data_IF_956542582435
#
_entry.id   IF_956542582435
#
_cell.length_a   1.000
_cell.length_b   1.000
_cell.length_c   1.000
_cell.angle_alpha   90.00
_cell.angle_beta   90.00
_cell.angle_gamma   90.00
#
_symmetry.space_group_name_H-M   'P 1'
#
loop_
_entity.id
_entity.type
_entity.pdbx_description
1 polymer ?
#
# COMPACT_ATOMS: atom_id res chain seq x y z
N UNK A 1 -7.32 -9.85 21.86
CA UNK A 1 -5.77 -9.51 22.30
C UNK A 1 -5.27 -8.61 21.67
N UNK A 2 -4.60 -7.59 21.89
CA UNK A 2 -3.89 -6.76 21.10
C UNK A 2 -2.61 -7.00 20.83
N UNK A 3 -2.00 -6.89 19.16
CA UNK A 3 -0.56 -7.04 19.33
C UNK A 3 0.17 -5.97 18.39
N UNK A 4 0.85 -5.00 18.23
CA UNK A 4 1.36 -3.89 17.28
C UNK A 4 2.41 -4.73 16.55
N UNK A 5 2.21 -4.82 15.52
CA UNK A 5 3.97 -4.36 14.26
C UNK A 5 4.31 -3.35 13.56
N UNK A 6 5.80 -2.71 13.47
CA UNK A 6 6.29 -2.40 12.24
C UNK A 6 6.23 -2.83 11.12
N UNK A 7 6.10 -1.71 10.31
CA UNK A 7 5.92 -2.37 8.69
C UNK A 7 6.93 -1.68 7.86
N UNK A 8 7.92 -2.89 7.03
CA UNK A 8 8.77 -2.29 6.63
C UNK A 8 8.56 -3.16 5.05
N UNK A 9 8.30 -2.76 4.13
CA UNK A 9 8.00 -3.09 2.53
C UNK A 9 8.20 -2.05 1.56
N UNK A 10 8.03 -2.86 0.23
CA UNK A 10 7.65 -2.04 -0.65
C UNK A 10 6.63 -2.39 -1.76
N UNK A 11 6.01 -1.67 -2.34
CA UNK A 11 5.02 -1.17 -3.45
C UNK A 11 5.49 -1.37 -4.77
N UNK A 12 4.92 -2.03 -5.96
CA UNK A 12 6.03 -2.22 -7.16
C UNK A 12 4.63 -1.50 -7.89
N UNK A 13 4.45 -0.80 -8.38
CA UNK A 13 3.78 -0.05 -9.76
C UNK A 13 4.23 -0.23 -11.01
N UNK A 14 3.59 -1.39 -11.45
CA UNK A 14 3.64 -2.35 -12.82
C UNK A 14 3.43 -0.74 -14.20
N UNK A 15 2.40 -0.10 -13.99
CA UNK A 15 2.13 1.11 -15.41
C UNK A 15 3.44 1.91 -15.19
N UNK A 16 3.49 2.17 -14.14
CA UNK A 16 4.70 3.47 -14.19
C UNK A 16 6.32 2.57 -14.34
N UNK A 17 6.21 1.23 -14.06
CA UNK A 17 7.89 0.78 -13.89
C UNK A 17 8.28 1.28 -13.01
N UNK A 18 7.96 1.45 -11.61
CA UNK A 18 9.16 1.46 -10.25
C UNK A 18 8.46 1.38 -9.24
N UNK A 19 8.73 1.66 -8.22
CA UNK A 19 8.67 1.03 -6.77
C UNK A 19 8.57 2.29 -6.04
N UNK A 20 7.67 2.07 -5.02
CA UNK A 20 7.82 3.22 -3.32
C UNK A 20 8.27 2.10 -2.12
N UNK A 21 9.31 2.69 -1.49
CA UNK A 21 9.52 1.73 -0.21
C UNK A 21 8.23 1.82 0.96
N UNK A 22 7.97 1.25 1.82
CA UNK A 22 6.56 1.27 2.64
C UNK A 22 7.31 0.96 4.09
N UNK A 23 6.90 2.33 4.82
CA UNK A 23 7.18 2.28 6.01
C UNK A 23 5.39 2.18 7.02
N UNK A 24 5.49 2.13 8.37
CA UNK A 24 4.19 2.35 9.09
C UNK A 24 3.97 1.50 10.44
N UNK A 25 3.41 1.52 10.84
CA UNK A 25 2.59 0.60 11.72
C UNK A 25 1.45 -0.23 11.55
N UNK A 26 1.21 -0.99 12.02
CA UNK A 26 -0.50 -2.13 12.46
C UNK A 26 -0.67 -2.38 13.96
N UNK A 27 -1.92 -2.40 14.00
CA UNK A 27 -2.41 -1.86 15.99
C UNK A 27 -3.85 -3.39 15.30
N UNK A 28 -3.33 -4.46 16.01
CA UNK A 28 -4.03 -6.08 15.73
C UNK A 28 -5.16 -5.85 17.18
N UNK A 29 -6.13 -6.47 16.57
CA UNK A 29 -7.12 -6.91 17.58
C UNK A 29 -8.04 -8.34 17.12
N UNK A 30 -6.76 -9.27 17.95
CA UNK A 30 -7.07 -10.41 17.68
C UNK A 30 -8.08 -11.05 18.63
N UNK A 31 -9.22 -11.85 17.57
CA UNK A 31 -9.97 -12.76 18.27
C UNK A 31 -9.50 -14.49 18.02
N UNK A 32 -9.11 -15.03 19.50
CA UNK A 32 -8.60 -16.10 19.21
C UNK A 32 -9.93 -17.21 19.10
N UNK A 33 -10.77 -17.11 19.53
CA UNK A 33 -11.63 -18.26 19.02
C UNK A 33 -12.46 -17.73 17.47
N UNK A 34 -11.99 -16.93 17.06
CA UNK A 34 -12.43 -17.28 15.76
C UNK A 34 -10.95 -17.63 14.70
N UNK A 35 -9.67 -16.82 15.19
CA UNK A 35 -8.97 -17.42 14.12
C UNK A 35 -8.91 -15.83 13.52
N UNK A 36 -9.42 -14.56 13.88
CA UNK A 36 -9.47 -13.39 12.38
C UNK A 36 -9.14 -12.46 13.90
N UNK A 37 -8.58 -10.89 12.98
CA UNK A 37 -8.58 -9.88 13.61
C UNK A 37 -9.11 -8.61 12.55
N UNK A 38 -9.07 -7.96 13.79
CA UNK A 38 -9.21 -6.30 12.53
C UNK A 38 -7.72 -5.25 12.95
N UNK A 39 -7.52 -4.63 12.62
CA UNK A 39 -6.68 -3.90 13.04
C UNK A 39 -6.49 -2.17 12.21
N UNK A 40 -5.72 -1.22 12.75
CA UNK A 40 -6.02 -0.19 12.28
C UNK A 40 -4.25 0.09 12.33
N UNK A 41 -4.33 -0.25 10.59
CA UNK A 41 -2.74 0.16 10.20
C UNK A 41 -2.54 1.63 9.51
N UNK A 42 -1.51 2.29 9.71
CA UNK A 42 -0.65 3.21 9.73
C UNK A 42 0.51 3.47 8.27
N UNK A 43 0.24 3.84 6.94
CA UNK A 43 1.39 3.57 6.62
C UNK A 43 1.89 5.25 6.32
N UNK A 44 3.47 5.36 6.68
CA UNK A 44 3.76 6.76 6.73
C UNK A 44 3.61 7.04 5.33
N UNK A 45 4.05 8.45 5.05
CA UNK A 45 4.39 9.28 3.46
C UNK A 45 4.86 8.48 2.97
N UNK A 46 5.60 8.73 1.81
CA UNK A 46 7.10 8.23 1.32
C UNK A 46 7.02 8.54 -0.14
N UNK A 47 8.48 8.49 -0.57
CA UNK A 47 8.60 8.89 -2.11
C UNK A 47 8.75 8.04 -3.31
N UNK A 48 8.04 7.52 -4.03
CA UNK A 48 8.04 6.79 -5.14
C UNK A 48 9.28 6.84 -6.09
N UNK A 49 10.00 6.22 -6.69
CA UNK A 49 10.96 6.78 -8.07
C UNK A 49 9.89 5.70 -9.03
N UNK A 50 9.93 6.30 -10.08
CA UNK A 50 9.24 5.28 -11.81
C UNK A 50 9.65 6.24 -13.11
N UNK A 51 9.62 4.81 -14.13
CA UNK A 51 10.12 5.30 -15.33
C UNK A 51 8.93 5.01 -16.49
N UNK A 52 8.47 6.28 -16.02
CA UNK A 52 7.54 6.19 -17.32
C UNK A 52 7.86 6.58 -18.89
N UNK A 53 6.42 5.48 -19.84
CA UNK A 53 7.02 5.48 -21.37
C UNK A 53 8.75 4.62 -21.01
N UNK A 54 9.22 4.23 -20.42
CA UNK A 54 10.59 3.41 -20.61
C UNK A 54 11.59 4.06 -20.19
N UNK A 55 11.95 5.59 -20.50
CA UNK A 55 12.89 6.03 -20.65
C UNK A 55 12.69 7.48 -19.66
N UNK A 56 11.26 8.32 -19.09
CA UNK A 56 11.20 9.06 -18.54
C UNK A 56 11.47 8.86 -16.75
N UNK A 57 12.14 9.26 -16.22
CA UNK A 57 12.35 8.94 -14.50
C UNK A 57 11.40 10.43 -14.01
N UNK A 58 10.39 9.83 -13.27
CA UNK A 58 9.58 10.45 -12.22
C UNK A 58 9.41 10.25 -11.26
N UNK A 59 9.27 11.04 -9.92
CA UNK A 59 9.22 10.67 -8.97
C UNK A 59 7.86 11.05 -8.16
N UNK A 60 7.05 10.67 -7.35
CA UNK A 60 5.65 11.52 -6.66
C UNK A 60 5.55 10.88 -5.19
N UNK A 61 5.26 12.27 -4.60
CA UNK A 61 4.97 11.91 -3.25
C UNK A 61 3.57 11.02 -2.85
N UNK A 62 3.73 10.41 -2.12
CA UNK A 62 2.62 9.45 -1.76
C UNK A 62 2.18 9.53 -0.42
N UNK A 63 0.79 9.09 -0.45
CA UNK A 63 0.56 9.63 1.17
C UNK A 63 -0.98 8.62 0.88
N UNK A 64 -1.31 7.61 2.47
CA UNK A 64 -1.90 6.84 2.44
C UNK A 64 -3.42 6.85 3.61
N UNK A 65 -4.55 7.35 3.01
CA UNK A 65 -5.84 7.18 4.02
C UNK A 65 -6.70 5.55 3.86
N UNK A 66 -6.35 5.38 4.83
CA UNK A 66 -7.85 4.15 5.78
C UNK A 66 -9.21 4.76 5.24
N UNK A 67 -9.96 3.41 4.45
CA UNK A 67 -11.16 3.82 4.47
C UNK A 67 -12.51 3.49 5.44
N UNK A 68 -11.30 2.45 5.99
CA UNK A 68 -11.45 1.46 7.26
C UNK A 68 -10.64 0.53 8.14
N UNK A 69 -11.06 -0.77 8.78
CA UNK A 69 -10.46 -1.18 9.29
C UNK A 69 -9.48 -2.31 8.41
N UNK A 70 -8.38 -3.14 8.82
CA UNK A 70 -8.03 -4.13 8.33
C UNK A 70 -8.43 -5.06 8.76
N UNK A 71 -9.04 -5.68 7.68
CA UNK A 71 -9.78 -7.62 8.52
C UNK A 71 -8.76 -8.69 7.83
N UNK A 72 -8.86 -9.65 8.79
CA UNK A 72 -8.44 -10.78 8.36
C UNK A 72 -8.09 -12.11 8.88
N UNK A 73 -7.91 -13.29 9.11
CA UNK A 73 -7.71 -14.42 9.71
C UNK A 73 -6.10 -14.94 9.84
N UNK A 74 -5.78 -15.53 10.99
CA UNK A 74 -4.95 -16.23 11.48
C UNK A 74 -5.37 -17.60 11.36
N UNK A 75 -4.62 -18.32 10.71
CA UNK A 75 -5.18 -20.00 11.32
C UNK A 75 -3.88 -20.81 12.52
N UNK A 76 -4.14 -21.82 12.83
CA UNK A 76 -3.28 -22.30 13.77
C UNK A 76 -2.32 -22.81 13.40
N UNK A 77 -1.85 -23.16 11.76
CA UNK A 77 -0.74 -23.38 10.92
C UNK A 77 0.28 -22.10 10.55
N UNK A 78 -0.61 -21.14 11.00
CA UNK A 78 0.03 -19.64 10.90
C UNK A 78 -0.01 -19.15 9.83
N UNK A 79 -0.74 -19.81 9.00
CA UNK A 79 -1.09 -19.07 7.44
C UNK A 79 -2.01 -17.43 7.60
N UNK A 80 -1.59 -16.50 7.46
CA UNK A 80 -2.20 -15.17 8.05
C UNK A 80 -2.83 -14.63 6.33
N UNK A 81 -3.74 -13.82 6.37
CA UNK A 81 -4.69 -13.46 5.23
C UNK A 81 -5.16 -11.87 5.76
N UNK A 82 -5.79 -11.01 4.76
CA UNK A 82 -5.63 -9.68 5.09
C UNK A 82 -6.06 -9.26 4.17
N UNK A 83 -7.37 -8.35 4.46
CA UNK A 83 -7.74 -7.29 3.39
C UNK A 83 -7.98 -5.88 3.94
N UNK A 84 -6.93 -4.68 3.11
CA UNK A 84 -7.29 -3.17 3.75
C UNK A 84 -7.56 -2.44 2.36
N UNK A 85 -8.30 -1.27 2.66
CA UNK A 85 -8.86 -0.44 2.01
C UNK A 85 -8.61 0.60 1.78
N UNK A 86 -7.92 1.52 1.04
CA UNK A 86 -7.16 2.95 1.14
C UNK A 86 -7.45 3.76 0.03
N UNK A 87 -7.18 4.96 -0.08
CA UNK A 87 -6.93 6.22 -0.95
C UNK A 87 -5.44 5.92 -0.86
N UNK A 88 -4.94 6.16 -2.25
CA UNK A 88 -4.02 6.60 -2.29
C UNK A 88 -3.99 7.52 -2.70
N UNK A 89 -2.79 8.61 -2.69
CA UNK A 89 -3.08 10.12 -2.63
C UNK A 89 -1.37 10.41 -3.35
N UNK A 90 -1.55 11.30 -4.46
CA UNK A 90 -0.14 12.25 -4.87
C UNK A 90 -0.45 13.69 -4.13
N UNK A 91 0.68 13.79 -3.62
CA UNK A 91 1.17 15.07 -2.97
C UNK A 91 1.87 15.78 -4.33
N UNK A 92 2.53 14.81 -4.75
CA UNK A 92 3.30 15.72 -6.40
C UNK A 92 3.60 14.99 -7.16
N UNK A 93 4.07 15.36 -8.45
CA UNK A 93 4.52 14.35 -9.65
C UNK A 93 5.56 15.20 -10.50
N UNK A 94 6.94 14.59 -10.07
CA UNK A 94 7.65 15.20 -11.11
C UNK A 94 8.21 14.70 -11.77
N UNK A 95 8.35 15.00 -13.02
CA UNK A 95 9.04 14.34 -14.60
C UNK A 95 11.12 15.20 -14.46
N UNK A 96 11.96 15.00 -14.32
CA UNK A 96 13.28 15.19 -14.31
C UNK A 96 13.31 16.91 -13.04
N UNK A 97 12.78 16.39 -12.24
CA UNK A 97 12.37 17.33 -10.91
C UNK A 97 11.53 18.47 -11.05
N UNK A 98 10.47 18.33 -12.08
CA UNK A 98 9.92 19.89 -12.15
C UNK A 98 8.48 18.85 -12.19
N UNK A 99 7.67 19.64 -11.16
CA UNK A 99 6.37 19.39 -10.84
C UNK A 99 5.08 19.46 -12.11
N UNK A 100 4.68 18.30 -12.89
CA UNK A 100 3.60 18.38 -13.27
C UNK A 100 2.43 17.98 -13.05
N UNK A 101 1.78 17.40 -11.27
CA UNK A 101 0.69 17.03 -11.18
C UNK A 101 1.04 16.75 -9.83
N UNK A 102 -0.23 16.48 -9.32
CA UNK A 102 -0.45 16.06 -7.91
C UNK A 102 -1.50 16.81 -7.15
N UNK A 103 -1.41 17.31 -5.95
CA UNK A 103 -2.11 18.35 -4.91
C UNK A 103 -2.64 17.47 -4.09
N UNK A 104 -3.97 18.63 -2.98
CA UNK A 104 -4.21 17.91 -1.87
C UNK A 104 -5.82 16.95 -2.61
N UNK A 105 -6.01 17.02 -3.98
CA UNK A 105 -7.44 16.42 -4.03
C UNK A 105 -6.40 15.34 -5.35
N UNK A 106 -5.21 14.62 -5.51
CA UNK A 106 -5.23 14.18 -6.51
C UNK A 106 -4.49 12.55 -5.72
N UNK A 107 -5.88 11.67 -5.82
CA UNK A 107 -5.90 10.57 -5.12
C UNK A 107 -6.84 9.66 -6.24
N UNK A 108 -6.58 8.44 -5.63
CA UNK A 108 -6.94 6.96 -6.28
C UNK A 108 -9.02 7.57 -6.05
N UNK A 109 -9.96 7.26 -7.13
CA UNK A 109 -11.41 7.63 -7.11
C UNK A 109 -11.85 6.69 -6.91
N UNK A 110 -11.38 5.63 -6.12
CA UNK A 110 -12.25 4.55 -5.43
C UNK A 110 -10.94 3.87 -4.51
N UNK A 111 -11.26 3.40 -3.63
CA UNK A 111 -10.12 2.96 -2.63
C UNK A 111 -9.62 2.29 -3.49
N UNK A 112 -8.62 1.53 -3.43
CA UNK A 112 -7.68 0.68 -3.94
C UNK A 112 -8.24 -0.35 -2.73
N UNK A 113 -8.42 -1.66 -3.19
CA UNK A 113 -8.30 -2.61 -2.29
C UNK A 113 -7.05 -3.78 -2.21
N UNK A 114 -6.70 -3.98 -1.25
CA UNK A 114 -5.03 -5.11 -0.82
C UNK A 114 -5.07 -5.93 -0.09
N UNK A 115 -5.50 -6.70 -0.43
CA UNK A 115 -5.74 -8.57 -0.19
C UNK A 115 -3.66 -8.99 -0.34
N UNK A 116 -3.58 -9.42 0.97
CA UNK A 116 -2.23 -9.91 1.57
C UNK A 116 -2.43 -11.50 1.94
N UNK A 117 -1.08 -12.77 1.66
CA UNK A 117 -1.25 -13.59 2.39
C UNK A 117 0.60 -13.65 2.98
N UNK A 118 0.41 -14.71 4.04
CA UNK A 118 1.46 -14.31 4.54
C UNK A 118 2.62 -15.45 3.95
N UNK A 119 3.77 -14.72 3.29
CA UNK A 119 4.80 -16.20 2.90
C UNK A 119 5.22 -17.02 3.94
N UNK A 120 4.85 -18.28 3.87
CA UNK A 120 4.81 -18.91 5.19
C UNK A 120 3.98 -18.94 5.95
N UNK A 121 4.88 -19.10 7.61
CA UNK A 121 4.24 -19.11 8.83
C UNK A 121 4.41 -17.89 9.83
N UNK A 122 3.38 -17.23 9.58
CA UNK A 122 3.05 -15.89 10.44
C UNK A 122 3.18 -15.81 11.69
N UNK A 123 4.16 -15.18 12.72
CA UNK A 123 4.24 -15.55 14.18
C UNK A 123 3.78 -14.45 14.96
N UNK A 124 2.83 -14.25 16.03
CA UNK A 124 2.22 -13.28 16.47
C UNK A 124 3.47 -12.82 17.24
N UNK A 125 4.20 -13.46 17.98
CA UNK A 125 4.82 -12.41 18.87
C UNK A 125 6.30 -12.13 17.94
N UNK A 126 6.21 -12.15 17.15
CA UNK A 126 7.41 -12.20 16.35
C UNK A 126 7.74 -11.41 14.59
N UNK A 127 6.67 -11.40 14.38
CA UNK A 127 5.74 -11.24 12.81
C UNK A 127 6.30 -12.08 11.52
N UNK A 128 6.13 -11.55 10.14
CA UNK A 128 6.38 -12.75 9.49
C UNK A 128 6.31 -11.60 7.89
N UNK A 129 6.39 -12.01 6.87
CA UNK A 129 6.28 -11.37 5.57
C UNK A 129 5.12 -12.00 5.17
N UNK A 130 4.62 -10.40 4.07
CA UNK A 130 3.26 -10.38 3.60
C UNK A 130 3.36 -9.98 2.60
N UNK A 131 2.56 -11.12 1.08
CA UNK A 131 2.59 -10.68 -0.05
C UNK A 131 0.89 -10.61 -0.68
N UNK A 132 1.02 -9.66 -1.85
CA UNK A 132 -0.29 -9.89 -2.44
C UNK A 132 0.01 -8.44 -3.82
N UNK A 133 -1.22 -8.46 -4.77
CA UNK A 133 -1.15 -8.45 -5.34
C UNK A 133 -2.29 -7.74 -5.63
N UNK A 134 -2.75 -6.11 -6.17
CA UNK A 134 -3.55 -5.24 -6.18
C UNK A 134 -3.59 -4.54 -7.63
N UNK A 135 -4.96 -3.85 -7.96
CA UNK A 135 -4.81 -2.90 -8.97
C UNK A 135 -5.19 -1.71 -8.25
N UNK A 136 -4.43 -0.72 -8.78
CA UNK A 136 -4.57 0.97 -8.38
C UNK A 136 -5.41 1.16 -9.60
N UNK A 137 -6.94 1.79 -8.53
CA UNK A 137 -7.48 2.53 -8.96
C UNK A 137 -7.17 3.90 -10.06
N UNK A 138 -7.89 4.21 -11.11
CA UNK A 138 -7.62 5.30 -12.15
C UNK A 138 -7.78 6.69 -10.88
N UNK A 139 -6.83 7.68 -11.22
CA UNK A 139 -6.78 8.99 -10.23
C UNK A 139 -7.48 10.19 -10.90
N UNK A 140 -8.39 10.84 -9.80
CA UNK A 140 -8.42 11.96 -10.40
C UNK A 140 -8.51 13.01 -9.48
N UNK A 141 -8.55 14.42 -9.56
CA UNK A 141 -8.16 15.23 -8.72
C UNK A 141 -6.33 15.76 -9.15
N UNK A 142 -5.83 15.16 -10.31
CA UNK A 142 -4.67 15.54 -10.12
C UNK A 142 -3.82 16.57 -11.60
N UNK A 143 -4.90 17.60 -11.24
CA UNK A 143 -4.76 19.03 -12.05
C UNK A 143 -4.74 19.02 -13.67
N UNK A 144 -4.25 19.83 -14.31
CA UNK A 144 -4.54 19.68 -16.03
C UNK A 144 -3.69 18.03 -16.20
N UNK A 145 -3.43 17.75 -15.39
CA UNK A 145 -2.89 16.75 -16.56
C UNK A 145 -3.19 14.99 -15.61
N UNK A 146 -4.50 15.19 -15.16
CA UNK A 146 -5.06 13.94 -14.69
C UNK A 146 -4.92 12.78 -15.51
N UNK A 147 -5.46 13.04 -16.25
CA UNK A 147 -5.79 11.93 -16.89
C UNK A 147 -4.62 11.11 -17.66
N UNK A 148 -3.35 11.62 -18.46
CA UNK A 148 -2.03 11.17 -18.46
C UNK A 148 -1.53 11.25 -17.30
N UNK A 149 -1.66 11.39 -15.86
CA UNK A 149 -1.11 10.74 -14.79
C UNK A 149 -2.13 9.35 -14.28
N UNK A 150 -3.10 9.50 -14.52
CA UNK A 150 -3.90 8.13 -13.75
C UNK A 150 -3.11 7.08 -15.16
N UNK A 151 -3.24 7.64 -16.62
CA UNK A 151 -3.19 6.74 -17.40
C UNK A 151 -1.68 5.68 -17.21
N UNK A 152 -0.50 6.48 -16.54
CA UNK A 152 0.62 5.88 -16.61
C UNK A 152 0.71 5.66 -14.87
N UNK A 153 -0.37 5.45 -13.74
CA UNK A 153 -0.22 4.94 -12.80
C UNK A 153 -1.45 3.96 -12.48
N UNK A 154 -2.37 4.19 -12.82
CA UNK A 154 -3.63 3.11 -12.73
C UNK A 154 -3.36 1.84 -13.37
N UNK A 155 -3.86 0.85 -12.61
CA UNK A 155 -3.98 -0.42 -13.58
C UNK A 155 -3.72 -1.85 -12.53
N UNK A 156 -4.14 -3.11 -13.16
CA UNK A 156 -3.58 -4.32 -12.39
C UNK A 156 -2.35 -4.19 -12.26
N UNK A 157 -1.93 -5.62 -11.89
CA UNK A 157 -0.57 -6.49 -11.87
C UNK A 157 0.37 -5.20 -10.52
N UNK A 158 -0.03 -4.38 -9.86
CA UNK A 158 0.97 -4.09 -9.12
C UNK A 158 1.19 -4.93 -8.05
N UNK A 159 2.35 -5.01 -6.83
CA UNK A 159 2.91 -6.20 -6.02
C UNK A 159 3.16 -5.39 -4.90
N UNK A 160 3.15 -6.20 -4.30
CA UNK A 160 3.04 -5.24 -2.57
C UNK A 160 3.81 -6.61 -2.22
N UNK A 161 4.57 -6.21 -0.71
CA UNK A 161 5.68 -6.89 -0.21
C UNK A 161 5.83 -6.47 1.23
N UNK A 162 5.32 -6.66 2.49
CA UNK A 162 5.57 -6.39 3.59
C UNK A 162 6.07 -7.04 4.32
N UNK A 163 7.39 -6.75 5.53
CA UNK A 163 7.43 -7.52 6.89
C UNK A 163 7.24 -6.85 8.50
N UNK A 164 6.35 -7.50 8.97
CA UNK A 164 5.28 -7.34 9.87
C UNK A 164 6.60 -7.38 10.73
N UNK A 165 7.35 -6.74 11.73
CA UNK A 165 8.44 -7.11 12.96
C UNK A 165 7.40 -6.36 14.08
N UNK A 166 6.89 -7.75 15.04
CA UNK A 166 5.58 -7.80 16.13
C UNK A 166 6.87 -6.32 17.48
N UNK A 167 6.01 -5.48 17.89
CA UNK A 167 6.11 -4.12 18.77
C UNK A 167 6.28 -4.72 20.15
N UNK A 168 7.05 -4.49 21.00
CA UNK A 168 6.38 -4.23 22.36
C UNK A 168 6.07 -3.52 22.76
#
# INVERSE_FOLDING_TARGET
>A
MKLNFDIKGTSVIKAANGSTPLTGGIDTRYDLSKGTFDADLKLNPTKGQFTIMGFLPTTADIAFEQTGKTTGTLDTAGALKSQSEMYVKLGSVNVFGIPIGGGPECRTGTPAKIDLASEGRFQPYKGGKLKGTYTLPALKGCGGLNDMISAFTAGPGNTIDMDLTYKQ
#
